data_IF_377062155200
#
_entry.id   IF_377062155200
#
_cell.length_a   1.000
_cell.length_b   1.000
_cell.length_c   1.000
_cell.angle_alpha   90.00
_cell.angle_beta   90.00
_cell.angle_gamma   90.00
#
_symmetry.space_group_name_H-M   'P 1'
#
loop_
_entity.id
_entity.type
_entity.pdbx_description
1 polymer ?
#
# COMPACT_ATOMS: atom_id res chain seq x y z
N UNK A 1 -7.42 23.38 -24.24
CA UNK A 1 -8.12 21.92 -23.72
C UNK A 1 -8.27 21.73 -22.12
N UNK A 2 -9.21 21.55 -21.94
CA UNK A 2 -9.56 20.27 -21.18
C UNK A 2 -8.64 19.65 -20.36
N UNK A 3 -7.88 19.09 -19.24
CA UNK A 3 -9.14 18.70 -18.10
C UNK A 3 -8.49 19.14 -16.42
N UNK A 4 -8.95 20.21 -15.62
CA UNK A 4 -9.05 19.99 -14.16
C UNK A 4 -7.65 19.34 -13.94
N UNK A 5 -6.92 19.61 -12.89
CA UNK A 5 -6.39 18.95 -11.72
C UNK A 5 -7.48 18.20 -10.89
N UNK A 6 -7.64 17.06 -11.10
CA UNK A 6 -8.72 16.27 -9.85
C UNK A 6 -7.50 16.43 -8.81
N UNK A 7 -8.32 16.04 -7.41
CA UNK A 7 -7.48 15.54 -6.60
C UNK A 7 -7.24 13.92 -6.10
N UNK A 8 -6.00 13.84 -7.40
CA UNK A 8 -5.47 12.60 -7.20
C UNK A 8 -4.52 12.61 -5.74
N UNK A 9 -5.19 11.43 -4.69
CA UNK A 9 -4.49 11.04 -3.70
C UNK A 9 -3.69 9.82 -4.25
N UNK A 10 -2.42 10.28 -5.03
CA UNK A 10 -1.29 9.47 -5.31
C UNK A 10 -0.34 9.84 -4.22
N UNK A 11 0.28 9.04 -3.82
CA UNK A 11 1.51 8.32 -3.06
C UNK A 11 2.86 8.29 -4.64
N UNK A 12 3.97 9.08 -4.36
CA UNK A 12 4.82 8.36 -5.31
C UNK A 12 6.61 8.72 -4.17
N UNK A 13 6.58 7.41 -4.29
CA UNK A 13 7.85 7.47 -3.43
C UNK A 13 8.95 6.61 -4.20
N UNK A 14 10.22 7.19 -5.00
CA UNK A 14 11.16 7.18 -5.87
C UNK A 14 10.15 6.65 -6.83
N UNK A 15 10.96 4.98 -7.66
CA UNK A 15 10.21 4.37 -8.49
C UNK A 15 8.49 3.84 -8.70
N UNK A 16 8.20 4.36 -7.44
CA UNK A 16 6.58 3.74 -7.21
C UNK A 16 5.82 4.62 -6.96
N UNK A 17 4.59 4.77 -8.00
CA UNK A 17 3.38 5.40 -7.41
C UNK A 17 2.15 4.58 -7.28
N UNK A 18 1.41 5.33 -6.38
CA UNK A 18 0.14 4.27 -6.03
C UNK A 18 -0.69 5.87 -6.13
N UNK A 19 -1.77 5.20 -6.64
CA UNK A 19 -3.10 5.98 -6.69
C UNK A 19 -3.86 5.37 -6.02
N UNK A 20 -4.89 5.82 -4.53
CA UNK A 20 -5.24 5.50 -3.94
C UNK A 20 -7.25 5.38 -3.99
N UNK A 21 -7.59 6.05 -5.12
CA UNK A 21 -9.07 6.68 -6.00
C UNK A 21 -8.64 5.02 -6.76
N UNK A 22 -7.97 4.43 -7.52
CA UNK A 22 -8.12 3.78 -8.96
C UNK A 22 -7.47 2.53 -7.86
N UNK A 23 -7.26 2.27 -7.04
CA UNK A 23 -5.99 0.99 -5.97
C UNK A 23 -5.20 0.39 -7.49
N UNK A 24 -4.32 1.45 -7.99
CA UNK A 24 -3.26 1.49 -8.91
C UNK A 24 -2.17 1.24 -8.57
N UNK A 25 -1.04 0.75 -8.74
CA UNK A 25 0.34 1.05 -8.57
C UNK A 25 1.14 0.81 -9.99
N UNK A 26 1.96 1.87 -9.56
CA UNK A 26 2.82 1.45 -10.64
C UNK A 26 4.43 1.46 -10.19
N UNK A 27 5.14 0.59 -10.61
CA UNK A 27 6.99 0.53 -10.70
C UNK A 27 7.41 1.02 -11.85
N UNK A 28 8.37 1.98 -12.06
CA UNK A 28 9.02 2.66 -13.02
C UNK A 28 8.04 2.53 -14.20
N UNK A 29 6.85 3.05 -13.53
CA UNK A 29 5.61 3.12 -14.56
C UNK A 29 4.98 2.24 -15.70
N UNK A 30 4.85 0.81 -14.93
CA UNK A 30 4.70 -0.15 -15.14
C UNK A 30 3.28 -0.58 -14.19
N UNK A 31 2.55 -1.04 -14.83
CA UNK A 31 1.40 -1.13 -13.62
C UNK A 31 1.39 -2.79 -12.93
N UNK A 32 1.22 -2.92 -11.81
CA UNK A 32 1.63 -4.66 -10.82
C UNK A 32 0.17 -4.45 -10.12
N UNK A 33 -0.27 -5.90 -10.19
CA UNK A 33 -1.32 -5.84 -9.64
C UNK A 33 -0.83 -6.43 -8.35
N UNK A 34 -1.94 -6.38 -7.85
CA UNK A 34 -1.77 -6.15 -6.01
C UNK A 34 -2.73 -6.66 -5.39
N UNK A 35 -2.75 -7.84 -4.48
CA UNK A 35 -4.19 -8.44 -3.29
C UNK A 35 -4.30 -7.21 -2.92
N UNK A 36 -5.53 -6.63 -2.42
CA UNK A 36 -5.94 -5.92 -1.10
C UNK A 36 -5.14 -5.60 -0.43
N UNK A 37 -4.62 -6.93 0.39
CA UNK A 37 -3.49 -6.61 1.28
C UNK A 37 -2.26 -6.39 1.60
N UNK A 38 -1.72 -6.83 0.26
CA UNK A 38 -0.51 -6.07 -0.47
C UNK A 38 -0.58 -4.28 -0.83
N UNK A 39 -1.91 -4.26 -1.10
CA UNK A 39 -2.06 -2.40 -1.50
C UNK A 39 -2.36 -1.60 -0.35
N UNK A 40 -3.06 -2.49 0.92
CA UNK A 40 -3.26 -1.77 2.12
C UNK A 40 -1.46 -1.72 3.14
N UNK A 41 -0.63 -2.88 3.23
CA UNK A 41 0.41 -2.83 3.28
C UNK A 41 1.52 -1.75 2.63
N UNK A 42 1.44 -1.87 1.19
CA UNK A 42 2.00 -0.74 0.55
C UNK A 42 2.14 0.50 0.63
N UNK A 43 0.23 1.23 0.75
CA UNK A 43 0.18 2.09 1.24
C UNK A 43 0.41 2.51 2.53
N UNK A 44 0.29 1.76 4.00
CA UNK A 44 0.82 1.91 5.17
C UNK A 44 2.09 2.35 5.34
N UNK A 45 3.10 1.77 4.78
CA UNK A 45 4.63 1.84 4.53
C UNK A 45 4.98 3.29 3.54
N UNK A 46 4.50 3.42 2.54
CA UNK A 46 4.43 4.67 1.63
C UNK A 46 4.30 5.65 2.33
N UNK A 47 3.23 5.87 3.35
CA UNK A 47 2.70 6.60 4.26
C UNK A 47 3.39 7.54 5.40
N UNK A 48 4.50 6.24 5.39
CA UNK A 48 5.24 6.64 6.52
C UNK A 48 6.75 6.00 6.57
N UNK A 49 7.44 6.66 5.14
CA UNK A 49 8.75 6.43 5.35
C UNK A 49 9.66 6.63 6.18
N UNK A 50 10.37 5.46 6.26
CA UNK A 50 11.85 5.94 7.08
C UNK A 50 11.16 4.99 8.41
N UNK A 51 9.63 4.57 8.83
CA UNK A 51 9.60 4.24 9.99
C UNK A 51 9.83 2.48 9.80
N UNK A 52 10.02 2.26 10.84
CA UNK A 52 10.01 0.48 11.16
C UNK A 52 8.41 0.15 11.90
N UNK A 53 8.18 -0.91 11.01
CA UNK A 53 6.87 -0.98 12.02
C UNK A 53 6.80 -2.80 12.71
N UNK A 54 6.73 -3.06 13.27
CA UNK A 54 6.82 -4.75 14.18
C UNK A 54 6.03 -5.13 13.61
N UNK A 55 5.55 -6.65 13.47
CA UNK A 55 5.20 -7.63 13.07
C UNK A 55 3.74 -7.54 13.70
N UNK A 56 3.39 -7.37 14.77
CA UNK A 56 2.17 -7.83 15.43
C UNK A 56 1.57 -6.39 15.26
N UNK A 57 2.48 -4.78 14.96
CA UNK A 57 1.20 -4.27 14.62
C UNK A 57 1.19 -4.24 13.61
N UNK A 58 1.65 -4.66 11.85
CA UNK A 58 0.88 -4.86 10.61
C UNK A 58 -0.10 -6.03 10.94
N UNK A 59 0.29 -6.86 11.93
CA UNK A 59 -1.12 -8.04 11.96
C UNK A 59 -2.38 -7.13 12.36
N UNK A 60 -2.48 -6.10 13.38
CA UNK A 60 -3.49 -5.80 14.14
C UNK A 60 -4.02 -4.95 12.81
N UNK A 61 -3.45 -4.28 12.37
CA UNK A 61 -3.83 -2.82 11.78
C UNK A 61 -4.04 -3.28 10.37
N UNK A 62 -3.87 -4.13 9.89
CA UNK A 62 -4.10 -4.68 8.30
C UNK A 62 -4.95 -6.18 8.41
N UNK A 63 -4.72 -7.11 9.18
CA UNK A 63 -6.30 -8.09 9.23
C UNK A 63 -6.59 -7.72 10.52
N UNK A 64 -6.50 -7.47 11.15
CA UNK A 64 -7.79 -7.05 12.51
C UNK A 64 -7.28 -7.89 13.79
N UNK A 65 -7.62 -7.73 14.99
CA UNK A 65 -7.25 -8.44 16.04
C UNK A 65 -7.65 -9.96 15.91
N UNK A 66 -8.24 -10.56 15.05
CA UNK A 66 -8.98 -11.71 14.82
C UNK A 66 -8.21 -12.38 13.67
N UNK A 67 -7.18 -12.21 13.52
CA UNK A 67 -6.01 -13.00 12.71
C UNK A 67 -5.96 -14.25 13.07
N UNK A 68 -6.41 -15.26 12.64
CA UNK A 68 -6.24 -17.01 13.01
C UNK A 68 -5.35 -17.75 12.08
N UNK A 69 -4.42 -17.01 11.19
CA UNK A 69 -3.69 -17.37 9.71
C UNK A 69 -1.82 -17.52 10.74
N UNK A 70 -1.82 -17.93 9.72
CA UNK A 70 -0.28 -18.01 9.70
C UNK A 70 0.84 -16.75 10.10
N UNK A 71 1.27 -17.07 11.33
CA UNK A 71 2.28 -15.85 11.57
C UNK A 71 2.87 -15.20 11.15
N UNK A 72 3.55 -16.13 9.79
CA UNK A 72 4.29 -15.87 8.84
C UNK A 72 3.62 -14.83 7.41
N UNK A 73 2.28 -14.66 7.64
CA UNK A 73 1.87 -13.97 6.25
C UNK A 73 2.36 -12.40 6.01
N UNK A 74 3.06 -11.78 6.92
CA UNK A 74 3.70 -10.30 6.47
C UNK A 74 5.12 -10.87 5.76
N UNK A 75 5.38 -11.91 6.01
CA UNK A 75 7.13 -12.20 5.49
C UNK A 75 7.28 -13.26 3.93
N UNK A 76 5.88 -13.06 3.42
CA UNK A 76 5.90 -14.40 2.44
C UNK A 76 6.14 -13.05 0.71
#
# INVERSE_FOLDING_TARGET
>A
NFSETEDKETIILGPIKMDLRQHKVLVDNNEIDLTPKEFDLLHLLMSHPGRAFSREYLLENLWGYEFFGDTRTVDV
#
